data_IF_799438140229
#
_entry.id   IF_799438140229
#
_cell.length_a   1.000
_cell.length_b   1.000
_cell.length_c   1.000
_cell.angle_alpha   90.00
_cell.angle_beta   90.00
_cell.angle_gamma   90.00
#
_symmetry.space_group_name_H-M   'P 1'
#
loop_
_entity.id
_entity.type
_entity.pdbx_description
1 polymer ?
#
# COMPACT_ATOMS: atom_id res chain seq x y z
N UNK A 1 2.24 -40.08 -11.83
CA UNK A 1 1.15 -39.06 -11.68
C UNK A 1 1.15 -38.51 -10.55
N UNK A 2 2.12 -37.14 -10.60
CA UNK A 2 2.30 -36.49 -9.15
C UNK A 2 1.48 -35.15 -8.69
N UNK A 3 0.31 -35.52 -8.37
CA UNK A 3 -0.38 -34.14 -8.17
C UNK A 3 0.25 -33.44 -7.48
N UNK A 4 0.00 -32.14 -8.62
CA UNK A 4 0.93 -30.65 -8.35
C UNK A 4 -0.55 -30.16 -7.36
N UNK A 5 -0.32 -29.75 -6.16
CA UNK A 5 -1.67 -29.37 -4.96
C UNK A 5 -1.22 -28.03 -5.00
N UNK A 6 -1.58 -27.02 -5.58
CA UNK A 6 -1.37 -25.33 -5.81
C UNK A 6 -2.31 -25.22 -4.21
N UNK A 7 -1.44 -24.55 -3.53
CA UNK A 7 -1.70 -24.15 -1.86
C UNK A 7 -1.91 -22.59 -2.33
N UNK A 8 -3.07 -22.20 -2.58
CA UNK A 8 -3.50 -20.68 -2.43
C UNK A 8 -3.01 -20.37 -1.39
N UNK A 9 -1.95 -19.91 -0.73
CA UNK A 9 -1.93 -18.98 0.55
C UNK A 9 -2.40 -17.23 0.53
N UNK A 10 -3.82 -17.59 1.58
CA UNK A 10 -4.67 -16.71 2.13
C UNK A 10 -3.71 -16.83 3.55
N UNK A 11 -2.84 -15.78 3.57
CA UNK A 11 -2.53 -15.45 4.53
C UNK A 11 -3.48 -14.30 5.33
N UNK A 12 -4.34 -15.31 6.34
CA UNK A 12 -4.80 -15.21 7.31
C UNK A 12 -4.02 -14.81 8.26
N UNK A 13 -3.33 -13.33 7.98
CA UNK A 13 -1.64 -13.64 9.59
C UNK A 13 -2.86 -12.75 10.46
N UNK A 14 -3.46 -13.77 10.98
CA UNK A 14 -3.91 -13.14 12.09
C UNK A 14 -2.64 -13.47 13.46
N UNK A 15 -1.84 -12.33 13.26
CA UNK A 15 -0.77 -12.10 14.46
C UNK A 15 -0.89 -12.65 15.91
N UNK A 16 -0.95 -13.91 16.02
CA UNK A 16 -0.82 -14.16 17.16
C UNK A 16 -0.27 -13.29 18.15
N UNK A 17 -0.94 -12.67 18.86
CA UNK A 17 -0.20 -11.65 19.43
C UNK A 17 0.52 -12.64 20.35
N UNK A 18 2.32 -11.92 20.51
CA UNK A 18 3.17 -12.77 21.80
C UNK A 18 2.84 -12.86 23.13
N UNK A 19 2.44 -14.33 23.71
CA UNK A 19 2.33 -14.08 25.23
C UNK A 19 2.95 -13.50 25.90
N UNK A 20 2.29 -12.54 26.23
CA UNK A 20 3.06 -11.36 27.19
C UNK A 20 3.44 -12.31 28.32
N UNK A 21 4.28 -12.61 29.22
CA UNK A 21 4.80 -13.17 30.43
C UNK A 21 4.33 -11.89 31.10
N UNK A 22 3.69 -12.25 32.49
CA UNK A 22 3.22 -11.26 32.96
C UNK A 22 4.10 -10.55 34.13
N UNK A 23 4.90 -10.58 33.97
CA UNK A 23 6.41 -9.82 34.31
C UNK A 23 6.72 -8.31 34.23
N UNK A 24 6.60 -7.98 33.10
CA UNK A 24 6.66 -6.68 31.92
C UNK A 24 5.24 -5.46 31.96
N UNK A 25 5.11 -4.36 32.92
CA UNK A 25 4.63 -3.43 33.10
C UNK A 25 4.09 -2.97 31.21
N UNK A 26 2.61 -2.79 31.53
CA UNK A 26 2.26 -2.43 30.09
C UNK A 26 2.67 -1.36 29.60
N UNK A 27 3.33 -1.09 28.31
CA UNK A 27 3.56 0.23 27.74
C UNK A 27 2.27 0.86 27.53
N UNK A 28 2.83 2.01 27.95
CA UNK A 28 2.27 3.41 28.40
C UNK A 28 2.24 4.34 27.59
N UNK A 29 3.39 4.49 27.02
CA UNK A 29 3.33 5.39 26.00
C UNK A 29 4.55 4.95 25.25
N UNK A 30 4.04 5.43 23.80
CA UNK A 30 5.57 5.15 22.34
C UNK A 30 5.64 6.67 22.18
N UNK A 31 6.98 6.33 21.56
CA UNK A 31 7.70 7.82 21.10
C UNK A 31 8.22 7.26 19.62
N UNK A 32 7.24 7.95 18.43
CA UNK A 32 7.88 7.84 17.28
C UNK A 32 8.92 8.77 17.02
N UNK A 33 10.09 8.24 16.52
CA UNK A 33 11.33 9.02 16.06
C UNK A 33 11.02 9.39 14.86
N UNK A 34 11.04 10.45 14.39
CA UNK A 34 10.73 10.74 12.74
C UNK A 34 9.40 11.27 12.47
N UNK A 35 9.38 12.56 11.75
CA UNK A 35 7.97 12.82 11.06
C UNK A 35 7.90 12.88 9.70
N UNK A 36 8.18 12.21 9.48
CA UNK A 36 8.19 11.67 7.55
C UNK A 36 6.59 10.62 7.94
N UNK A 37 5.89 10.67 6.39
CA UNK A 37 5.08 9.56 6.06
C UNK A 37 4.78 8.80 7.27
N UNK A 38 5.80 7.82 7.25
CA UNK A 38 5.94 6.14 8.00
C UNK A 38 5.44 6.85 9.39
N UNK A 39 6.94 7.69 9.94
CA UNK A 39 6.31 7.85 11.14
C UNK A 39 4.86 8.26 11.49
N UNK A 40 3.85 9.29 10.87
CA UNK A 40 3.06 9.50 10.83
C UNK A 40 2.10 8.76 10.98
N UNK A 41 2.34 8.04 9.66
CA UNK A 41 1.15 6.49 9.66
C UNK A 41 1.24 5.47 10.93
N UNK A 42 2.81 5.44 11.01
CA UNK A 42 2.66 4.72 12.47
C UNK A 42 2.05 5.04 13.88
N UNK A 43 2.21 6.62 14.22
CA UNK A 43 1.32 7.26 14.95
C UNK A 43 0.28 6.96 14.61
N UNK A 44 -0.65 7.50 13.37
CA UNK A 44 -2.14 7.00 13.27
C UNK A 44 -2.29 5.73 13.93
N UNK A 45 -1.74 4.77 13.41
CA UNK A 45 -1.96 2.93 13.74
C UNK A 45 -1.90 2.87 15.10
N UNK A 46 -1.40 3.21 16.08
CA UNK A 46 -1.03 2.90 17.76
C UNK A 46 -2.37 4.12 18.03
N UNK A 47 -2.61 5.25 17.28
CA UNK A 47 -3.58 5.82 17.97
C UNK A 47 -5.40 5.66 17.63
N UNK A 48 -5.26 4.93 17.06
CA UNK A 48 -6.69 4.36 16.46
C UNK A 48 -6.61 2.43 16.76
N UNK A 49 -5.73 1.93 17.74
CA UNK A 49 -5.27 0.48 17.72
C UNK A 49 -6.75 0.49 18.89
N UNK A 50 -6.71 -0.47 19.64
CA UNK A 50 -7.72 -0.91 20.36
C UNK A 50 -6.87 -0.46 21.82
N UNK A 51 -5.87 -0.49 22.27
CA UNK A 51 -5.18 0.10 23.30
C UNK A 51 -4.72 1.80 23.01
N UNK A 52 -5.20 2.64 22.14
CA UNK A 52 -4.85 3.54 22.26
C UNK A 52 -5.72 4.42 22.58
N UNK A 53 -6.45 4.50 22.98
CA UNK A 53 -7.51 5.15 24.49
C UNK A 53 -6.35 4.69 25.55
N UNK A 54 -5.74 4.04 25.86
CA UNK A 54 -4.89 4.12 27.57
C UNK A 54 -2.79 4.12 26.71
N UNK A 55 -2.68 4.41 25.56
CA UNK A 55 -1.36 4.67 24.82
C UNK A 55 -1.32 5.98 24.34
N UNK A 56 -0.45 5.99 25.77
CA UNK A 56 0.28 7.69 24.88
C UNK A 56 1.14 7.60 23.91
N UNK A 57 0.53 8.54 22.69
CA UNK A 57 1.84 8.23 20.89
C UNK A 57 2.48 9.82 21.17
N UNK A 58 3.74 9.59 21.09
CA UNK A 58 4.50 10.99 20.56
C UNK A 58 5.02 10.74 19.25
N UNK A 59 5.44 11.93 18.65
CA UNK A 59 6.02 11.54 17.27
C UNK A 59 7.29 12.68 17.44
N UNK A 60 8.25 12.24 17.93
CA UNK A 60 9.93 13.43 17.67
C UNK A 60 10.22 13.58 16.64
N UNK A 61 10.00 15.15 16.04
CA UNK A 61 10.69 15.43 14.67
C UNK A 61 11.63 16.12 14.85
N UNK A 62 12.73 16.19 13.81
CA UNK A 62 13.92 17.08 13.90
C UNK A 62 13.39 18.35 12.48
N UNK A 63 13.79 19.22 13.03
CA UNK A 63 12.92 20.59 12.08
C UNK A 63 13.87 20.91 11.05
N UNK A 64 15.02 20.41 11.48
CA UNK A 64 16.40 20.45 10.22
C UNK A 64 16.52 19.13 9.08
N UNK A 65 15.73 18.19 9.76
CA UNK A 65 15.86 17.12 8.62
C UNK A 65 14.41 17.23 8.05
N UNK A 66 14.55 17.76 6.98
CA UNK A 66 13.74 18.25 5.95
C UNK A 66 12.66 16.53 5.61
N UNK A 67 11.71 16.17 5.44
CA UNK A 67 11.42 15.55 4.57
C UNK A 67 11.84 15.22 3.44
N UNK A 68 12.61 14.32 2.88
CA UNK A 68 12.98 13.91 1.60
C UNK A 68 11.44 12.92 1.09
N UNK A 69 10.71 13.98 0.32
CA UNK A 69 9.41 14.12 -0.07
C UNK A 69 9.88 14.44 -1.66
N UNK A 70 9.30 13.54 -2.72
CA UNK A 70 9.59 13.26 -3.76
C UNK A 70 7.65 12.96 -4.21
N UNK A 71 7.21 12.99 -5.03
CA UNK A 71 5.94 12.60 -5.34
C UNK A 71 6.35 11.11 -5.80
N UNK A 72 5.07 10.58 -5.27
CA UNK A 72 5.46 8.78 -4.80
C UNK A 72 4.30 8.12 -5.38
N UNK A 73 4.31 7.10 -5.32
CA UNK A 73 3.33 6.02 -6.25
C UNK A 73 3.05 5.03 -5.05
N UNK A 74 2.17 4.63 -4.42
CA UNK A 74 1.86 3.17 -3.51
C UNK A 74 1.23 2.19 -4.43
N UNK A 75 1.51 1.42 -3.27
CA UNK A 75 0.63 -0.18 -3.46
C UNK A 75 -1.05 -0.20 -3.12
N UNK A 76 -1.87 -0.94 -3.73
CA UNK A 76 -3.01 -1.12 -3.33
C UNK A 76 -3.29 -1.10 -1.32
N UNK A 77 -2.52 -1.45 -0.78
CA UNK A 77 -2.11 -0.97 0.64
C UNK A 77 -2.48 0.16 1.88
N UNK A 78 -1.57 1.09 0.61
CA UNK A 78 -2.41 2.15 1.16
C UNK A 78 -3.92 3.02 1.26
N UNK A 79 -4.50 1.85 0.68
CA UNK A 79 -6.16 2.20 0.04
C UNK A 79 -6.39 1.23 1.93
N UNK A 80 -6.44 0.15 2.13
CA UNK A 80 -6.49 -0.36 3.06
C UNK A 80 -6.24 0.09 4.31
N UNK A 81 -4.92 1.09 4.72
CA UNK A 81 -4.36 1.54 5.62
C UNK A 81 -5.21 2.72 5.82
N UNK A 82 -5.62 3.76 5.20
CA UNK A 82 -6.68 5.05 4.91
C UNK A 82 -8.17 4.35 5.45
N UNK A 83 -8.45 3.39 4.93
CA UNK A 83 -10.57 2.64 5.09
C UNK A 83 -9.81 2.05 6.45
N UNK A 84 -8.81 1.39 7.32
CA UNK A 84 -8.98 1.43 8.35
C UNK A 84 -8.71 1.99 9.28
N UNK A 85 -8.28 3.33 8.97
CA UNK A 85 -8.53 4.59 9.99
C UNK A 85 -10.02 5.72 9.85
N UNK A 86 -10.93 5.03 8.75
CA UNK A 86 -11.64 5.86 8.58
C UNK A 86 -11.47 7.56 7.56
N UNK A 87 -10.72 7.35 6.75
CA UNK A 87 -10.28 8.64 6.24
C UNK A 87 -10.79 8.27 4.96
N UNK A 88 -12.06 9.49 4.34
CA UNK A 88 -12.36 8.79 3.05
C UNK A 88 -11.34 9.37 1.98
N UNK A 89 -11.18 8.78 0.55
CA UNK A 89 -10.67 9.66 -0.24
C UNK A 89 -10.75 10.58 -0.72
N UNK A 90 -12.10 11.26 -0.85
CA UNK A 90 -12.66 12.39 -1.07
C UNK A 90 -11.80 13.71 0.01
N UNK A 91 -11.59 13.11 1.24
CA UNK A 91 -11.34 13.87 2.26
C UNK A 91 -9.21 14.40 2.04
N UNK A 92 -8.43 13.18 1.71
CA UNK A 92 -7.11 13.81 1.85
C UNK A 92 -6.45 13.37 0.74
N UNK A 93 -7.71 13.11 -0.50
CA UNK A 93 -6.76 12.94 -2.39
C UNK A 93 -6.83 14.13 -2.58
N UNK A 94 -7.62 15.42 -2.27
CA UNK A 94 -7.62 16.51 -2.81
C UNK A 94 -6.23 17.29 -1.95
N UNK A 95 -6.25 17.25 -0.57
CA UNK A 95 -5.17 17.63 0.05
C UNK A 95 -3.89 17.31 0.16
N UNK A 96 -3.65 16.19 -0.83
CA UNK A 96 -2.59 15.70 -1.28
C UNK A 96 -2.23 15.48 -3.12
N UNK A 97 -3.16 16.35 -3.69
CA UNK A 97 -3.01 16.17 -4.92
C UNK A 97 -2.55 14.56 -5.24
N UNK A 98 -3.44 13.89 -4.86
CA UNK A 98 -3.50 12.36 -5.29
C UNK A 98 -4.01 12.31 -6.18
N UNK A 99 -3.98 11.27 -7.37
CA UNK A 99 -4.46 10.66 -8.30
C UNK A 99 -4.85 8.90 -8.23
N UNK A 100 -5.14 8.26 -8.65
CA UNK A 100 -5.26 6.81 -9.01
C UNK A 100 -4.65 6.23 -9.77
N UNK A 101 -3.83 5.19 -9.18
CA UNK A 101 -2.60 4.33 -10.04
C UNK A 101 -3.18 2.71 -9.88
N UNK A 102 -3.46 2.67 -11.25
CA UNK A 102 -3.72 1.20 -11.66
C UNK A 102 -2.47 0.14 -11.55
N UNK A 103 -1.49 0.49 -11.66
CA UNK A 103 -0.18 -0.48 -11.92
C UNK A 103 1.54 0.38 -12.04
N UNK A 104 2.54 -0.51 -12.78
CA UNK A 104 3.72 0.48 -12.55
C UNK A 104 3.97 0.00 -14.24
N UNK A 105 4.30 0.81 -15.31
CA UNK A 105 4.74 0.05 -16.36
C UNK A 105 6.27 0.52 -16.36
N UNK A 106 6.84 -0.90 -16.67
CA UNK A 106 8.34 -1.34 -16.76
C UNK A 106 9.18 -0.84 -18.38
N UNK A 107 9.72 0.23 -18.53
CA UNK A 107 10.10 -0.30 -20.24
C UNK A 107 11.24 -0.29 -20.01
N UNK A 108 11.75 -0.80 -21.10
CA UNK A 108 12.79 -1.22 -21.56
C UNK A 108 13.38 -2.25 -20.68
N UNK A 109 12.70 -3.24 -19.95
CA UNK A 109 12.48 -3.84 -19.21
C UNK A 109 13.37 -5.58 -19.93
N UNK A 110 13.06 -5.55 -21.04
CA UNK A 110 13.71 -7.07 -21.79
C UNK A 110 13.64 -6.60 -23.40
N UNK A 111 14.86 -7.18 -23.68
CA UNK A 111 15.33 -7.11 -25.30
C UNK A 111 14.62 -7.71 -26.07
N UNK A 112 13.49 -8.58 -25.61
CA UNK A 112 13.06 -9.49 -26.51
C UNK A 112 11.82 -8.81 -27.64
N UNK A 113 11.66 -8.97 -28.37
CA UNK A 113 10.52 -8.62 -29.28
C UNK A 113 8.90 -8.52 -29.13
N UNK A 114 8.75 -7.46 -28.83
CA UNK A 114 7.27 -7.21 -28.57
C UNK A 114 6.98 -7.67 -26.88
N UNK A 115 8.22 -7.94 -26.24
CA UNK A 115 8.41 -7.33 -24.24
C UNK A 115 9.06 -6.74 -24.05
N UNK A 116 9.45 -5.43 -24.11
CA UNK A 116 10.47 -4.69 -24.50
C UNK A 116 9.90 -3.64 -23.13
N UNK A 117 8.60 -3.44 -23.00
CA UNK A 117 7.57 -2.70 -22.23
C UNK A 117 6.95 -3.27 -21.28
N UNK A 118 6.19 -3.45 -20.27
CA UNK A 118 4.84 -4.39 -19.87
C UNK A 118 4.40 -3.20 -18.76
N UNK A 119 2.98 -3.70 -18.51
CA UNK A 119 2.66 -3.15 -17.95
C UNK A 119 1.98 -4.12 -16.18
N UNK A 120 2.96 -4.03 -15.24
CA UNK A 120 2.25 -4.89 -14.12
C UNK A 120 1.36 -4.33 -13.58
N UNK A 121 0.36 -4.79 -13.81
CA UNK A 121 -1.08 -4.57 -13.35
C UNK A 121 -1.23 -4.42 -11.72
N UNK A 122 -1.63 -3.93 -11.10
CA UNK A 122 -2.59 -4.73 -9.17
C UNK A 122 -3.61 -4.87 -9.94
N UNK A 123 -3.30 -6.61 -9.78
CA UNK A 123 -4.38 -8.00 -9.47
C UNK A 123 -5.47 -7.46 -8.67
N UNK A 124 -6.70 -7.63 -9.46
CA UNK A 124 -8.05 -7.80 -8.43
C UNK A 124 -8.46 -9.22 -8.67
N UNK A 125 -9.62 -9.37 -8.13
CA UNK A 125 -10.47 -10.55 -8.17
C UNK A 125 -10.87 -10.85 -9.22
N UNK A 126 -11.06 -10.45 -9.97
CA UNK A 126 -11.92 -10.47 -11.00
C UNK A 126 -9.91 -10.94 -12.29
N UNK A 127 -9.38 -10.34 -11.60
CA UNK A 127 -8.28 -11.38 -12.38
C UNK A 127 -7.85 -12.35 -12.29
N UNK A 128 -8.41 -13.09 -11.35
CA UNK A 128 -8.33 -14.84 -10.94
C UNK A 128 -9.13 -15.85 -11.96
N UNK A 129 -9.68 -14.78 -12.65
CA UNK A 129 -10.62 -15.89 -13.81
C UNK A 129 -9.54 -15.53 -15.07
N UNK A 130 -8.47 -15.05 -15.48
CA UNK A 130 -7.54 -15.01 -16.47
C UNK A 130 -6.07 -15.37 -15.58
N UNK A 131 -6.06 -15.28 -14.36
CA UNK A 131 -4.29 -15.89 -14.04
C UNK A 131 -4.22 -17.12 -14.84
N UNK A 132 -5.01 -18.26 -15.01
CA UNK A 132 -4.93 -19.59 -15.12
C UNK A 132 -4.24 -19.87 -16.84
N UNK A 133 -5.32 -19.03 -17.41
CA UNK A 133 -5.23 -19.01 -19.02
C UNK A 133 -3.93 -17.90 -19.08
N UNK A 134 -3.14 -16.95 -18.15
CA UNK A 134 -1.86 -16.30 -18.21
C UNK A 134 -1.34 -17.48 -18.33
N UNK A 135 -0.83 -18.19 -17.22
CA UNK A 135 0.32 -18.75 -16.44
C UNK A 135 0.14 -20.27 -17.69
N UNK A 136 -0.81 -20.24 -18.11
CA UNK A 136 -1.21 -21.51 -19.42
C UNK A 136 -0.38 -21.03 -20.36
N UNK A 137 -0.46 -20.45 -21.58
CA UNK A 137 -0.04 -19.33 -22.39
C UNK A 137 1.42 -18.97 -22.11
N UNK A 138 1.87 -18.46 -20.91
CA UNK A 138 3.46 -18.40 -20.55
C UNK A 138 4.16 -19.79 -20.99
N UNK A 139 3.63 -20.78 -20.20
CA UNK A 139 4.11 -22.41 -20.35
C UNK A 139 4.45 -22.52 -21.60
N UNK A 140 2.56 -22.22 -22.62
CA UNK A 140 2.78 -23.16 -24.07
C UNK A 140 3.85 -22.08 -24.60
N UNK A 141 4.30 -20.88 -24.36
CA UNK A 141 5.04 -20.19 -25.18
C UNK A 141 6.30 -20.44 -24.91
N UNK A 142 6.36 -20.92 -23.65
CA UNK A 142 7.82 -21.50 -23.53
C UNK A 142 8.49 -22.87 -24.20
N UNK A 143 7.23 -23.53 -24.61
CA UNK A 143 7.25 -24.79 -25.04
C UNK A 143 7.21 -24.56 -26.85
N UNK A 144 7.46 -23.25 -27.10
CA UNK A 144 7.27 -22.21 -28.95
C UNK A 144 5.66 -22.05 -29.29
N UNK A 145 4.74 -22.57 -28.42
CA UNK A 145 3.39 -22.46 -29.39
C UNK A 145 3.53 -20.88 -29.61
N UNK A 146 2.52 -20.99 -30.95
CA UNK A 146 2.05 -19.40 -31.41
C UNK A 146 1.03 -18.68 -30.41
N UNK A 147 0.86 -18.70 -28.98
CA UNK A 147 -0.04 -17.63 -28.34
C UNK A 147 0.13 -16.54 -27.73
N UNK A 148 -0.84 -16.24 -27.42
CA UNK A 148 -0.75 -14.60 -26.23
C UNK A 148 -0.39 -14.57 -25.22
N UNK A 149 1.00 -14.56 -24.37
CA UNK A 149 1.68 -14.81 -23.36
C UNK A 149 1.55 -13.10 -22.58
N UNK A 150 1.59 -11.95 -23.44
CA UNK A 150 1.54 -10.59 -22.97
C UNK A 150 0.63 -10.13 -21.91
N UNK A 151 1.46 -9.67 -20.57
CA UNK A 151 0.65 -9.47 -19.30
C UNK A 151 -0.51 -8.79 -19.67
N UNK A 152 -0.45 -7.58 -20.26
CA UNK A 152 -1.30 -6.49 -20.60
C UNK A 152 -2.56 -6.49 -21.38
N UNK A 153 -2.75 -8.35 -22.01
CA UNK A 153 -4.33 -8.82 -22.42
C UNK A 153 -4.55 -9.80 -21.41
N UNK A 154 -4.24 -9.70 -20.02
CA UNK A 154 -4.61 -10.56 -18.96
C UNK A 154 -5.73 -9.82 -17.83
N UNK A 155 -4.77 -8.34 -17.48
CA UNK A 155 -5.21 -7.84 -16.85
C UNK A 155 -6.11 -7.09 -16.84
N UNK A 156 -7.34 -6.48 -15.96
CA UNK A 156 -8.40 -5.26 -16.16
C UNK A 156 -7.74 -4.18 -15.80
N UNK A 157 -6.58 -3.75 -14.97
CA UNK A 157 -5.74 -2.92 -14.88
C UNK A 157 -5.14 -2.51 -16.01
N UNK A 158 -4.53 -3.22 -16.33
CA UNK A 158 -3.68 -3.22 -17.37
C UNK A 158 -4.66 -2.18 -18.82
N UNK A 159 -5.78 -2.70 -19.00
CA UNK A 159 -7.16 -2.37 -20.03
C UNK A 159 -7.24 -0.98 -19.82
N UNK A 160 -7.73 -0.12 -17.99
CA UNK A 160 -7.98 0.36 -17.70
C UNK A 160 -6.79 1.72 -17.75
N UNK A 161 -5.83 0.87 -17.90
CA UNK A 161 -3.96 1.94 -17.83
C UNK A 161 -4.66 2.49 -19.46
N UNK A 162 -4.20 1.85 -20.49
CA UNK A 162 -4.18 1.79 -21.62
C UNK A 162 -5.15 2.92 -22.56
N UNK A 163 -6.39 2.56 -21.71
CA UNK A 163 -7.83 3.53 -21.87
C UNK A 163 -8.01 4.80 -21.13
N UNK A 164 -6.76 5.38 -20.14
CA UNK A 164 -6.92 6.53 -19.46
C UNK A 164 -8.46 6.28 -18.84
N UNK A 165 -8.42 5.52 -17.87
CA UNK A 165 -9.58 4.68 -17.39
C UNK A 165 -9.41 4.89 -15.90
N UNK A 166 -10.07 5.59 -15.16
CA UNK A 166 -10.13 5.46 -13.34
C UNK A 166 -10.40 4.14 -13.10
N UNK A 167 -9.62 3.29 -12.03
CA UNK A 167 -10.24 2.02 -11.45
C UNK A 167 -11.21 2.12 -9.93
N UNK A 168 -12.34 3.01 -10.93
CA UNK A 168 -13.51 2.96 -10.02
C UNK A 168 -14.68 3.10 -10.57
N UNK A 169 -14.80 1.44 -10.94
CA UNK A 169 -15.90 1.27 -10.88
C UNK A 169 -17.53 1.77 -10.78
N UNK A 170 -18.79 1.58 -11.59
CA UNK A 170 -20.25 1.58 -11.05
C UNK A 170 -20.75 1.41 -9.85
N UNK A 171 -21.17 1.88 -8.58
CA UNK A 171 -21.37 1.07 -7.41
C UNK A 171 -22.18 -0.33 -7.87
N UNK A 172 -23.23 -0.37 -9.23
CA UNK A 172 -23.60 -1.58 -9.36
C UNK A 172 -22.74 -2.63 -10.10
N UNK A 173 -21.18 -2.08 -10.09
CA UNK A 173 -20.19 -3.08 -10.29
C UNK A 173 -19.95 -3.92 -9.56
N UNK A 174 -20.41 -5.55 -9.17
CA UNK A 174 -19.97 -6.20 -7.78
C UNK A 174 -19.09 -6.67 -7.58
N UNK A 175 -17.62 -6.45 -8.26
CA UNK A 175 -16.50 -6.41 -8.15
C UNK A 175 -15.42 -5.33 -7.58
N UNK A 176 -14.52 -5.93 -6.75
CA UNK A 176 -13.72 -4.30 -6.37
C UNK A 176 -12.40 -4.57 -7.44
N UNK A 177 -11.97 -3.25 -7.75
CA UNK A 177 -10.68 -3.12 -8.75
C UNK A 177 -9.72 -3.15 -7.71
N UNK A 178 -8.71 -3.07 -7.58
CA UNK A 178 -7.51 -2.92 -6.80
C UNK A 178 -6.58 -1.51 -7.39
N UNK A 179 -6.16 -0.74 -6.53
CA UNK A 179 -5.62 0.46 -6.81
C UNK A 179 -5.00 0.84 -6.19
N UNK A 180 -3.53 1.75 -6.35
CA UNK A 180 -3.03 2.33 -5.56
C UNK A 180 -3.27 4.23 -5.94
N UNK A 181 -1.92 5.18 -5.18
CA UNK A 181 -2.38 6.19 -5.50
C UNK A 181 -1.05 7.17 -6.03
N UNK A 182 -0.83 7.78 -6.57
CA UNK A 182 0.08 8.53 -6.86
C UNK A 182 -0.30 10.34 -5.79
N UNK A 183 0.81 10.46 -5.23
CA UNK A 183 0.53 11.48 -4.32
C UNK A 183 1.42 12.53 -4.06
N UNK A 184 1.52 13.73 -3.72
CA UNK A 184 2.63 14.86 -2.70
C UNK A 184 2.92 14.02 -1.34
N UNK A 185 4.28 13.55 -1.28
CA UNK A 185 4.37 13.31 0.28
C UNK A 185 4.59 14.05 1.45
N UNK A 186 5.13 14.71 0.64
CA UNK A 186 5.20 16.22 1.74
C UNK A 186 3.86 16.35 2.19
N UNK A 187 3.11 16.34 0.88
CA UNK A 187 1.37 16.82 1.35
C UNK A 187 0.70 15.97 2.05
N UNK A 188 1.14 14.74 1.97
CA UNK A 188 0.42 13.51 3.15
C UNK A 188 1.04 13.53 4.02
N UNK A 189 2.47 13.85 4.28
CA UNK A 189 2.96 14.05 5.39
C UNK A 189 1.81 14.58 6.63
N UNK A 190 2.33 15.97 5.82
CA UNK A 190 1.38 17.17 6.69
C UNK A 190 -0.19 17.03 6.76
N UNK A 191 -1.19 16.12 6.04
CA UNK A 191 -2.49 16.01 6.47
C UNK A 191 -2.31 14.89 7.19
N UNK A 192 -1.24 13.75 7.70
CA UNK A 192 -1.18 12.35 8.61
C UNK A 192 -1.08 13.22 10.29
N UNK A 193 -0.05 14.28 9.64
CA UNK A 193 0.75 14.82 10.68
C UNK A 193 -1.07 15.88 11.80
N UNK A 194 -1.14 16.22 11.03
CA UNK A 194 -2.77 16.71 11.29
C UNK A 194 -3.90 16.21 11.57
N UNK A 195 -3.84 14.47 11.14
CA UNK A 195 -5.19 13.84 11.23
C UNK A 195 -4.10 12.84 13.07
N UNK A 196 -3.03 12.62 13.12
CA UNK A 196 -2.51 12.49 14.47
C UNK A 196 -2.75 12.84 15.71
N UNK A 197 -2.50 14.52 14.96
CA UNK A 197 -2.71 15.10 16.40
C UNK A 197 -4.57 15.82 16.59
N UNK A 198 -5.14 15.74 15.86
CA UNK A 198 -6.69 15.81 15.89
C UNK A 198 -7.06 14.06 17.00
N UNK A 199 -6.43 13.15 16.96
CA UNK A 199 -6.39 12.18 17.61
C UNK A 199 -5.84 12.08 18.88
N UNK A 200 -5.00 13.28 19.58
CA UNK A 200 -4.41 12.80 20.77
C UNK A 200 -3.20 12.56 20.71
N UNK A 201 -2.56 12.38 19.23
CA UNK A 201 -1.12 12.17 19.30
C UNK A 201 -0.05 13.75 19.48
N UNK A 202 1.38 13.20 20.24
CA UNK A 202 1.69 14.48 20.74
C UNK A 202 2.91 14.73 20.00
N UNK A 203 3.20 15.80 19.08
CA UNK A 203 4.10 16.20 18.14
C UNK A 203 5.09 17.17 18.91
N UNK A 204 6.27 16.70 19.39
CA UNK A 204 7.59 17.35 19.55
C UNK A 204 8.16 17.91 18.56
N UNK A 205 8.58 19.17 18.38
CA UNK A 205 10.10 19.41 17.37
C UNK A 205 11.67 19.52 18.12
N UNK A 206 11.85 18.27 18.05
CA UNK A 206 13.35 18.16 18.46
C UNK A 206 14.50 17.63 17.64
N UNK A 207 15.25 17.70 17.95
CA UNK A 207 16.96 16.65 17.56
C UNK A 207 17.17 15.33 18.77
N UNK A 208 16.89 14.52 18.08
CA UNK A 208 17.77 13.55 18.91
C UNK A 208 19.14 13.47 18.53
N UNK A 209 19.93 13.47 19.88
CA UNK A 209 21.22 13.61 19.87
C UNK A 209 22.07 12.14 20.46
N UNK A 210 20.89 11.63 20.99
CA UNK A 210 21.47 10.15 22.00
C UNK A 210 20.36 9.69 22.46
N UNK A 211 20.40 8.17 22.87
CA UNK A 211 19.27 7.07 22.94
C UNK A 211 20.03 6.59 24.01
N UNK A 212 19.79 6.36 25.27
CA UNK A 212 19.92 5.78 26.79
C UNK A 212 18.82 4.84 27.35
N UNK A 213 19.28 3.32 27.10
CA UNK A 213 18.42 2.19 27.27
C UNK A 213 18.95 1.79 28.44
#
# INVERSE_FOLDING_TARGET
MSEVTATVFHQNVAARAPTRTDAEPPVKHVVVVGGGTAGWMTALLLANSAYGARLKVTVLESPQVGVIGVGEGSTPWLRGFFESLGIEEAEWMPECHATYKAGITFDGWSTRPGYESYFHAFASMLDNMTMAPFVDNVHARLDRADVHAHPNRFFISARLARECKAPRPQESFPFDVWYGFHFDSVLLGKFLQKKAVERGVQHIAGHVTDVQV
#
